data_IF_816889907253
#
_entry.id   IF_816889907253
#
_cell.length_a   1.000
_cell.length_b   1.000
_cell.length_c   1.000
_cell.angle_alpha   90.00
_cell.angle_beta   90.00
_cell.angle_gamma   90.00
#
_symmetry.space_group_name_H-M   'P 1'
#
loop_
_entity.id
_entity.type
_entity.pdbx_description
1 polymer ?
#
# COMPACT_ATOMS: atom_id res chain seq x y z
N UNK A 1 16.34 8.20 3.26
CA UNK A 1 15.31 8.14 4.12
C UNK A 1 15.32 6.25 4.26
N UNK A 2 14.30 5.68 5.16
CA UNK A 2 14.23 4.66 5.83
C UNK A 2 14.32 3.70 4.53
N UNK A 3 13.14 3.71 4.15
CA UNK A 3 13.30 3.05 2.67
C UNK A 3 14.18 2.42 1.72
N UNK A 4 15.48 3.43 1.82
CA UNK A 4 16.61 3.18 1.44
C UNK A 4 17.70 2.18 2.30
N UNK A 5 17.49 1.62 3.47
CA UNK A 5 18.27 1.07 4.20
C UNK A 5 17.54 -0.32 4.20
N UNK A 6 16.10 -0.78 3.92
CA UNK A 6 15.56 -1.76 4.66
C UNK A 6 15.00 -1.98 2.65
N UNK A 7 15.76 -1.60 1.51
CA UNK A 7 15.83 -1.75 0.15
C UNK A 7 14.09 -1.85 -0.33
N UNK A 8 13.35 -1.09 0.60
CA UNK A 8 11.74 -0.95 -0.21
C UNK A 8 11.38 -0.27 -1.23
N UNK A 9 11.02 -1.18 -2.13
CA UNK A 9 10.69 0.08 -3.65
C UNK A 9 10.16 1.24 -3.32
N UNK A 10 9.13 1.36 -2.38
CA UNK A 10 8.35 2.13 -2.37
C UNK A 10 8.42 2.90 -1.21
N UNK A 11 8.59 4.48 -0.94
CA UNK A 11 8.80 5.43 -0.12
C UNK A 11 7.58 5.19 0.94
N UNK A 12 7.56 5.60 2.27
CA UNK A 12 6.27 5.81 2.81
C UNK A 12 5.25 6.55 2.56
N UNK A 13 5.87 7.43 1.87
CA UNK A 13 4.65 8.50 1.26
C UNK A 13 4.30 8.59 0.35
N UNK A 14 4.74 7.69 -0.70
CA UNK A 14 4.48 7.18 -2.40
C UNK A 14 3.13 6.20 -1.63
N UNK A 15 3.48 5.10 -1.05
CA UNK A 15 2.66 4.62 -0.70
C UNK A 15 1.21 4.63 -0.50
N UNK A 16 1.18 6.26 0.65
CA UNK A 16 0.28 6.92 0.51
C UNK A 16 -0.77 6.98 -1.07
N UNK A 17 0.06 7.40 -1.33
CA UNK A 17 -0.73 8.58 -3.19
C UNK A 17 -0.98 7.08 -3.83
N UNK A 18 -0.44 5.93 -3.67
CA UNK A 18 -0.20 4.48 -4.64
C UNK A 18 -1.97 3.57 -4.39
N UNK A 19 -2.76 4.24 -3.07
CA UNK A 19 -3.99 3.67 -2.42
C UNK A 19 -4.63 3.86 -3.97
N UNK A 20 -5.10 5.00 -4.03
CA UNK A 20 -6.25 4.87 -5.19
C UNK A 20 -6.04 5.27 -6.38
N UNK A 21 -5.31 4.98 -7.08
CA UNK A 21 -5.20 4.51 -8.48
C UNK A 21 -5.16 2.99 -8.61
N UNK A 22 -4.33 2.64 -7.28
CA UNK A 22 -4.18 0.93 -7.43
C UNK A 22 -5.81 0.08 -7.28
N UNK A 23 -6.36 1.15 -6.48
CA UNK A 23 -7.54 0.58 -6.10
C UNK A 23 -8.57 0.99 -7.74
N UNK A 24 -8.28 1.81 -8.56
CA UNK A 24 -9.57 1.91 -9.45
C UNK A 24 -8.96 1.04 -10.91
N UNK A 25 -7.35 0.46 -10.81
CA UNK A 25 -6.50 -0.33 -11.94
C UNK A 25 -7.39 -1.85 -11.32
N UNK A 26 -7.46 -2.52 -12.60
CA UNK A 26 -8.23 -3.61 -12.86
C UNK A 26 -7.45 -4.95 -12.39
N UNK A 27 -7.77 -5.84 -11.61
CA UNK A 27 -6.83 -6.62 -11.02
C UNK A 27 -6.09 -6.51 -9.78
N UNK A 28 -5.17 -7.17 -9.51
CA UNK A 28 -4.56 -7.24 -8.52
C UNK A 28 -3.30 -6.67 -8.27
N UNK A 29 -3.09 -5.91 -8.26
CA UNK A 29 -1.67 -5.05 -7.77
C UNK A 29 -1.03 -4.95 -6.12
N UNK A 30 0.45 -5.27 -6.59
CA UNK A 30 1.06 -5.28 -4.97
C UNK A 30 2.27 -4.26 -5.02
N UNK A 31 2.91 -3.93 -3.95
CA UNK A 31 3.90 -3.27 -3.76
C UNK A 31 4.45 -3.13 -2.20
N UNK A 32 5.88 -3.02 -1.95
CA UNK A 32 6.54 -3.35 -0.93
C UNK A 32 7.05 -2.09 -0.11
N UNK A 33 6.69 -1.23 1.07
CA UNK A 33 7.15 -0.11 1.81
C UNK A 33 7.69 -0.30 3.15
N UNK A 34 8.49 0.37 3.64
CA UNK A 34 9.87 0.17 4.86
C UNK A 34 8.33 0.40 6.02
N UNK A 35 7.26 0.91 6.04
CA UNK A 35 6.25 1.08 7.14
C UNK A 35 5.31 1.36 6.41
N UNK A 36 4.27 0.89 7.59
CA UNK A 36 2.63 0.94 7.43
C UNK A 36 2.21 2.59 8.07
N UNK A 37 2.18 3.64 7.41
CA UNK A 37 1.26 4.77 8.13
C UNK A 37 -0.12 4.71 8.30
N UNK A 38 -0.15 5.32 9.18
CA UNK A 38 -1.70 5.87 9.79
C UNK A 38 -2.44 5.94 8.34
N UNK A 39 -1.74 6.98 7.71
CA UNK A 39 -2.33 7.28 6.22
C UNK A 39 -2.57 6.32 5.42
N UNK A 40 -1.49 5.56 5.05
CA UNK A 40 -2.16 4.13 4.44
C UNK A 40 -3.19 3.12 4.98
N UNK A 41 -2.99 2.77 5.98
CA UNK A 41 -4.52 2.25 6.67
C UNK A 41 -5.72 3.49 6.48
N UNK A 42 -5.52 4.34 6.50
CA UNK A 42 -6.99 5.04 6.57
C UNK A 42 -7.11 5.23 5.06
N UNK A 43 -6.44 5.57 4.23
CA UNK A 43 -6.34 5.22 2.90
C UNK A 43 -7.00 4.29 2.37
N UNK A 44 -6.47 2.92 2.84
CA UNK A 44 -6.97 1.73 1.94
C UNK A 44 -8.32 1.45 2.57
N UNK A 45 -8.77 1.70 4.00
CA UNK A 45 -10.24 1.68 4.51
C UNK A 45 -11.11 2.94 3.91
N UNK A 46 -10.96 3.85 3.11
CA UNK A 46 -11.82 4.74 3.03
C UNK A 46 -11.53 4.20 1.33
N UNK A 47 -10.74 3.77 0.64
CA UNK A 47 -10.41 3.61 -1.01
C UNK A 47 -11.79 2.21 -0.66
N UNK A 48 -11.65 0.93 -0.04
CA UNK A 48 -12.43 -0.22 0.08
C UNK A 48 -14.00 0.26 0.51
N UNK A 49 -14.10 1.43 1.21
CA UNK A 49 -15.81 1.54 1.30
C UNK A 49 -16.15 2.20 0.15
N UNK A 50 -15.43 3.11 -0.76
CA UNK A 50 -15.89 4.43 -1.78
C UNK A 50 -15.63 3.67 -3.53
N UNK A 51 -14.99 2.42 -3.33
CA UNK A 51 -15.06 1.92 -4.62
C UNK A 51 -14.52 0.39 -4.63
N UNK A 52 -14.82 -0.12 -3.62
CA UNK A 52 -15.49 -1.71 -3.49
C UNK A 52 -13.95 -2.80 -3.54
N UNK A 53 -12.48 -1.71 -3.72
CA UNK A 53 -11.52 -3.00 -3.92
C UNK A 53 -11.23 -3.59 -2.14
N UNK A 54 -10.31 -4.79 -2.24
CA UNK A 54 -10.11 -5.65 -1.65
C UNK A 54 -8.58 -5.04 -1.33
N UNK A 55 -8.33 -5.52 -0.02
CA UNK A 55 -6.98 -5.13 0.15
C UNK A 55 -6.52 -6.11 1.22
N UNK A 56 -4.57 -6.13 1.45
CA UNK A 56 -4.34 -6.81 2.72
C UNK A 56 -2.97 -6.15 2.41
N UNK A 57 -2.41 -6.58 4.22
CA UNK A 57 -1.27 -5.88 4.46
C UNK A 57 -0.62 -7.02 5.40
N UNK A 58 0.76 -7.44 4.75
CA UNK A 58 1.55 -8.49 5.25
C UNK A 58 2.56 -7.96 5.40
N UNK A 59 3.66 -8.56 6.68
CA UNK A 59 5.11 -7.97 7.38
C UNK A 59 5.82 -8.93 6.44
N UNK A 60 6.62 -8.46 5.21
CA UNK A 60 7.61 -9.55 4.50
C UNK A 60 9.30 -8.68 5.09
N UNK A 61 10.11 -9.92 6.07
CA UNK A 61 11.20 -9.75 6.65
C UNK A 61 10.99 -8.08 7.52
N UNK A 62 11.45 -7.30 6.92
CA UNK A 62 12.22 -5.85 6.77
C UNK A 62 10.84 -4.54 6.48
N UNK A 63 9.65 -5.13 5.55
CA UNK A 63 8.94 -4.19 4.79
C UNK A 63 7.50 -4.78 4.90
N UNK A 64 7.00 -4.35 4.20
CA UNK A 64 4.93 -4.64 4.68
C UNK A 64 5.29 -4.37 3.21
N UNK A 65 4.21 -5.93 2.59
CA UNK A 65 3.55 -6.28 1.17
C UNK A 65 1.87 -5.76 1.73
N UNK A 66 1.69 -4.47 0.76
CA UNK A 66 0.37 -3.96 0.49
C UNK A 66 -0.29 -4.91 -1.08
N UNK A 67 -1.31 -5.42 -0.75
CA UNK A 67 -1.78 -5.64 -2.11
C UNK A 67 -3.31 -5.08 -2.16
N UNK A 68 -3.49 -4.71 -3.47
CA UNK A 68 -5.18 -3.85 -3.36
C UNK A 68 -5.48 -4.77 -4.68
N UNK A 69 -6.71 -5.02 -4.96
CA UNK A 69 -7.45 -5.56 -5.67
C UNK A 69 -8.79 -4.41 -5.73
N UNK A 70 -8.64 -3.85 -7.58
CA UNK A 70 -9.90 -2.95 -7.66
C UNK A 70 -10.22 -3.58 -8.91
#
# INVERSE_FOLDING_TARGET
MESTLVRAPVDPLLADMLVLPLALAKGRSKYRTARVTEHLRTNLQVANQLVGCKYSIEQQDKTYEVTIEG
#
